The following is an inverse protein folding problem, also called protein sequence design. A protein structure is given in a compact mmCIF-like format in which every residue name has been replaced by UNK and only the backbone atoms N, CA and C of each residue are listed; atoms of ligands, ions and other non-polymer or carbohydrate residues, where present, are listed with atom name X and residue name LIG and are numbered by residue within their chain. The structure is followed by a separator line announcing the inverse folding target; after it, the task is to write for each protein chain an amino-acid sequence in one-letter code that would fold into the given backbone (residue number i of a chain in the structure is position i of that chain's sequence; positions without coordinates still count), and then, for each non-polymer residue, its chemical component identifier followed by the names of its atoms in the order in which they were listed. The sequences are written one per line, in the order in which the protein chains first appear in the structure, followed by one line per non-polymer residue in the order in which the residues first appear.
data_IF_707614530229
#
_entry.id   IF_707614530229
#
_cell.length_a   1.000
_cell.length_b   1.000
_cell.length_c   1.000
_cell.angle_alpha   90.00
_cell.angle_beta   90.00
_cell.angle_gamma   90.00
#
_symmetry.space_group_name_H-M   'P 1'
#
loop_
_entity.id
_entity.type
_entity.pdbx_description
1 polymer ?
#
# COMPACT_ATOMS: atom_id res chain seq x y z
N UNK A 1 48.65 -10.25 20.33
CA UNK A 1 48.19 -9.67 21.58
C UNK A 1 46.55 -10.23 21.22
N UNK A 2 46.65 -11.06 22.38
CA UNK A 2 45.27 -12.12 22.51
C UNK A 2 44.51 -11.39 23.58
N UNK A 3 43.20 -11.09 23.16
CA UNK A 3 42.30 -10.33 24.56
C UNK A 3 41.84 -11.48 24.66
N UNK A 4 41.96 -12.23 26.15
CA UNK A 4 41.30 -12.83 26.76
C UNK A 4 40.13 -12.31 27.87
N UNK A 5 38.53 -12.30 27.18
CA UNK A 5 37.81 -11.94 28.18
C UNK A 5 37.38 -12.77 29.17
N UNK A 6 37.76 -13.43 30.02
CA UNK A 6 37.45 -14.19 30.63
C UNK A 6 36.65 -13.21 31.50
N UNK A 7 35.33 -13.06 31.40
CA UNK A 7 34.46 -12.50 32.82
C UNK A 7 33.11 -13.51 32.55
N UNK A 8 33.41 -14.73 33.43
CA UNK A 8 32.20 -15.33 33.87
C UNK A 8 30.67 -14.45 34.10
N UNK A 9 29.88 -13.95 32.76
CA UNK A 9 28.70 -13.40 33.17
C UNK A 9 27.82 -14.32 33.46
N UNK A 10 27.07 -14.58 34.87
CA UNK A 10 26.35 -15.26 35.29
C UNK A 10 24.95 -15.06 34.73
N UNK A 11 24.30 -16.12 33.71
CA UNK A 11 23.47 -15.27 33.13
C UNK A 11 22.11 -16.15 34.23
N UNK A 12 21.73 -16.65 34.86
CA UNK A 12 21.29 -17.75 35.85
C UNK A 12 19.64 -16.73 35.80
N UNK A 13 20.32 -15.35 36.24
CA UNK A 13 18.83 -14.64 36.68
C UNK A 13 18.13 -13.99 35.65
N UNK A 14 18.33 -14.63 34.52
CA UNK A 14 17.87 -13.70 33.07
C UNK A 14 16.90 -14.25 32.63
N UNK A 15 15.38 -13.78 32.66
CA UNK A 15 14.59 -14.38 31.82
C UNK A 15 13.81 -14.57 30.49
N UNK A 16 14.85 -15.85 30.23
CA UNK A 16 15.58 -15.98 28.80
C UNK A 16 13.52 -16.56 28.14
N UNK A 17 12.84 -16.58 28.37
CA UNK A 17 11.06 -17.27 27.88
C UNK A 17 11.09 -15.36 27.55
N UNK A 18 11.51 -14.09 28.30
CA UNK A 18 10.47 -12.99 28.40
C UNK A 18 11.62 -12.75 26.94
N UNK A 19 12.83 -13.07 26.68
CA UNK A 19 13.88 -12.59 25.69
C UNK A 19 13.69 -13.39 24.48
N UNK A 20 13.04 -14.53 24.47
CA UNK A 20 12.66 -15.36 22.89
C UNK A 20 11.15 -15.34 22.64
N UNK A 21 10.67 -14.35 23.74
CA UNK A 21 9.22 -14.21 23.07
C UNK A 21 9.53 -12.69 22.01
N UNK A 22 10.28 -11.51 22.48
CA UNK A 22 10.94 -10.84 21.85
C UNK A 22 11.34 -10.59 20.87
N UNK A 23 10.79 -10.77 19.39
CA UNK A 23 11.18 -10.72 17.86
C UNK A 23 12.33 -9.45 17.72
N UNK A 24 12.86 -8.54 18.65
CA UNK A 24 13.70 -7.37 18.36
C UNK A 24 15.38 -8.50 19.11
N UNK A 25 15.10 -8.97 20.23
CA UNK A 25 16.36 -9.69 20.59
C UNK A 25 16.51 -10.69 19.75
N UNK A 26 15.69 -11.58 19.76
CA UNK A 26 16.01 -12.92 18.76
C UNK A 26 16.48 -12.74 17.66
N UNK A 27 16.31 -11.25 16.93
CA UNK A 27 17.37 -11.19 15.80
C UNK A 27 18.83 -10.93 15.72
N UNK A 28 18.49 -9.78 17.08
CA UNK A 28 20.03 -9.19 16.97
C UNK A 28 20.79 -10.46 17.79
N UNK A 29 20.63 -11.90 18.26
CA UNK A 29 21.06 -12.95 18.81
C UNK A 29 21.30 -14.01 17.39
N UNK A 30 20.62 -13.52 16.68
CA UNK A 30 21.11 -14.38 15.63
C UNK A 30 22.09 -14.19 14.30
N UNK A 31 23.20 -15.24 14.43
CA UNK A 31 24.75 -14.46 13.63
C UNK A 31 24.15 -13.90 11.95
N UNK A 32 25.54 -13.56 11.40
CA UNK A 32 25.68 -13.51 10.02
C UNK A 32 24.71 -14.80 9.16
N UNK A 33 25.02 -15.90 9.88
CA UNK A 33 24.23 -17.15 8.74
C UNK A 33 22.95 -17.55 9.21
N UNK A 34 22.21 -16.28 9.84
CA UNK A 34 20.96 -16.66 10.52
C UNK A 34 20.75 -17.95 11.49
N UNK A 35 21.47 -18.42 11.77
CA UNK A 35 21.43 -19.83 12.87
C UNK A 35 21.96 -19.16 14.74
N UNK A 36 20.82 -19.67 15.33
CA UNK A 36 21.10 -19.24 16.66
C UNK A 36 22.61 -20.14 17.35
N UNK A 37 22.98 -19.16 18.61
CA UNK A 37 23.89 -19.57 19.22
C UNK A 37 23.73 -21.21 19.84
N UNK A 38 24.75 -22.14 19.75
CA UNK A 38 24.83 -23.57 19.70
C UNK A 38 24.35 -23.89 21.74
N UNK A 39 24.75 -22.51 22.30
CA UNK A 39 24.32 -23.07 23.42
C UNK A 39 22.54 -22.50 23.95
N UNK A 40 21.89 -21.72 22.97
CA UNK A 40 20.90 -21.19 23.16
C UNK A 40 19.79 -22.16 22.86
N UNK A 41 20.28 -22.89 21.73
CA UNK A 41 19.28 -24.13 21.34
C UNK A 41 19.75 -25.91 22.24
N UNK A 42 20.87 -25.31 22.58
CA UNK A 42 20.68 -26.57 23.90
C UNK A 42 20.23 -26.14 24.77
N UNK A 43 19.91 -25.30 25.88
CA UNK A 43 19.27 -24.79 26.78
C UNK A 43 17.62 -25.22 26.19
N UNK A 44 17.60 -24.75 25.13
CA UNK A 44 15.63 -24.60 24.82
C UNK A 44 15.51 -26.18 25.06
N UNK A 45 16.41 -26.98 24.12
CA UNK A 45 16.04 -28.59 24.23
C UNK A 45 16.20 -29.27 26.15
N UNK A 46 16.91 -28.58 26.42
CA UNK A 46 16.78 -29.20 27.60
C UNK A 46 15.54 -28.71 28.55
N UNK A 47 15.50 -26.87 28.45
CA UNK A 47 14.28 -26.68 29.03
C UNK A 47 12.62 -27.55 28.55
N UNK A 48 12.38 -27.74 27.40
CA UNK A 48 11.33 -28.55 26.67
C UNK A 48 11.92 -30.38 27.22
N UNK A 49 12.29 -30.64 27.66
CA UNK A 49 12.72 -31.71 27.88
C UNK A 49 12.10 -32.11 29.54
N UNK A 50 12.59 -31.23 30.17
CA UNK A 50 12.05 -30.28 31.44
C UNK A 50 10.77 -30.35 31.54
N UNK A 51 9.98 -29.38 30.95
CA UNK A 51 8.46 -29.08 30.61
C UNK A 51 7.46 -30.89 30.49
N UNK A 52 8.15 -31.49 29.24
CA UNK A 52 7.72 -32.73 29.36
C UNK A 52 7.54 -33.33 30.88
N UNK A 53 8.44 -33.61 31.45
CA UNK A 53 8.00 -34.90 32.87
C UNK A 53 7.44 -34.03 33.52
N UNK A 54 7.02 -32.81 33.49
CA UNK A 54 6.17 -32.00 34.38
C UNK A 54 4.88 -32.13 33.99
N UNK A 55 4.16 -32.33 32.79
CA UNK A 55 2.93 -32.13 31.96
C UNK A 55 2.36 -33.81 32.46
N UNK A 56 3.13 -34.43 33.61
CA UNK A 56 2.26 -36.03 33.22
C UNK A 56 1.39 -36.16 34.51
N UNK A 57 0.93 -35.18 34.85
CA UNK A 57 0.16 -34.90 36.25
C UNK A 57 -1.17 -34.25 36.08
N UNK A 58 -1.90 -34.35 35.01
CA UNK A 58 -3.18 -33.72 35.21
C UNK A 58 -4.52 -34.43 34.13
N UNK A 59 -5.38 -35.15 35.17
CA UNK A 59 -6.38 -35.87 34.35
C UNK A 59 -7.65 -35.20 34.90
N UNK A 60 -8.11 -34.95 33.67
CA UNK A 60 -8.82 -34.29 33.30
C UNK A 60 -10.71 -34.59 33.48
N UNK A 61 -11.83 -33.98 34.13
CA UNK A 61 -12.78 -34.68 33.99
C UNK A 61 -13.66 -34.28 33.02
N UNK A 62 -14.71 -34.45 32.57
CA UNK A 62 -15.61 -34.70 30.90
C UNK A 62 -16.51 -33.38 31.90
N UNK A 63 -17.08 -31.99 31.38
CA UNK A 63 -17.79 -31.79 31.85
C UNK A 63 -19.52 -31.66 30.54
N UNK A 64 -20.23 -32.25 31.17
CA UNK A 64 -21.74 -32.36 30.21
C UNK A 64 -22.28 -31.29 30.04
N UNK A 65 -22.76 -31.11 28.37
CA UNK A 65 -23.53 -29.35 27.69
C UNK A 65 -24.89 -30.14 27.95
N UNK A 66 -25.79 -28.79 28.67
CA UNK A 66 -27.06 -28.85 28.32
C UNK A 66 -27.40 -28.41 26.54
N UNK A 67 -28.86 -29.26 26.21
CA UNK A 67 -29.55 -28.87 25.30
C UNK A 67 -30.11 -27.27 25.06
N UNK A 68 -29.45 -26.40 24.08
CA UNK A 68 -30.34 -25.63 23.38
C UNK A 68 -32.10 -26.04 23.73
N UNK A 69 -32.60 -25.04 24.31
CA UNK A 69 -34.22 -24.58 23.62
C UNK A 69 -34.99 -23.40 23.57
N UNK A 70 -34.59 -22.83 22.31
CA UNK A 70 -34.75 -22.06 21.40
C UNK A 70 -35.92 -21.51 20.49
N UNK A 71 -36.80 -21.73 20.12
CA UNK A 71 -37.49 -22.32 18.77
C UNK A 71 -39.04 -22.07 19.23
N UNK A 72 -39.78 -20.72 19.17
CA UNK A 72 -40.78 -20.11 19.35
C UNK A 72 -40.57 -18.32 19.85
N UNK A 73 -41.04 -17.50 19.46
CA UNK A 73 -41.73 -16.43 19.03
C UNK A 73 -41.64 -15.79 17.91
N UNK A 74 -43.02 -15.97 16.95
CA UNK A 74 -43.31 -15.05 15.66
C UNK A 74 -43.21 -14.05 15.93
N UNK A 75 -42.99 -12.82 14.82
CA UNK A 75 -43.29 -11.56 15.34
C UNK A 75 -44.23 -10.75 14.96
N UNK A 76 -44.74 -9.56 15.94
CA UNK A 76 -45.50 -8.86 15.68
C UNK A 76 -46.21 -8.29 14.22
N UNK A 77 -47.56 -8.16 13.90
CA UNK A 77 -48.79 -7.65 13.14
C UNK A 77 -48.33 -6.17 13.45
N UNK A 78 -48.25 -5.01 12.70
CA UNK A 78 -48.50 -4.20 12.61
C UNK A 78 -48.62 -3.11 10.78
N UNK A 79 -49.70 -3.28 10.45
CA UNK A 79 -50.29 -2.53 9.23
C UNK A 79 -49.93 -1.05 9.18
N UNK A 80 -49.26 -0.42 8.34
CA UNK A 80 -49.30 0.62 7.92
C UNK A 80 -49.46 1.37 6.90
N UNK A 81 -51.03 0.78 5.70
CA UNK A 81 -51.03 1.23 5.08
C UNK A 81 -50.81 3.09 4.38
N UNK A 82 -50.10 3.53 3.57
CA UNK A 82 -50.12 5.20 3.88
C UNK A 82 -49.24 5.13 2.45
N UNK A 83 -49.80 5.84 1.36
CA UNK A 83 -49.10 5.65 -0.23
C UNK A 83 -48.36 6.51 -0.03
N UNK A 84 -46.73 6.75 0.11
CA UNK A 84 -45.75 7.56 0.01
C UNK A 84 -45.41 7.85 -1.62
N UNK A 85 -45.66 9.29 -1.75
CA UNK A 85 -45.41 9.64 -3.13
C UNK A 85 -43.47 9.30 -3.53
N UNK A 86 -43.28 8.75 -4.45
CA UNK A 86 -41.99 9.12 -4.81
C UNK A 86 -41.08 9.71 -4.60
N UNK A 87 -39.94 9.92 -4.06
CA UNK A 87 -38.96 10.22 -4.37
C UNK A 87 -38.40 10.72 -5.65
N UNK A 88 -38.55 11.72 -6.43
CA UNK A 88 -37.51 11.88 -7.42
C UNK A 88 -35.77 11.83 -7.19
N UNK A 89 -35.22 10.65 -7.33
CA UNK A 89 -33.92 9.95 -7.47
C UNK A 89 -33.13 11.23 -8.48
N UNK A 90 -32.47 12.39 -8.32
CA UNK A 90 -31.82 12.98 -8.81
C UNK A 90 -30.88 12.32 -9.90
N UNK A 91 -31.03 11.61 -11.76
CA UNK A 91 -30.13 10.29 -11.99
C UNK A 91 -28.99 11.81 -11.88
N UNK A 92 -27.89 10.90 -11.30
CA UNK A 92 -26.46 11.29 -11.49
C UNK A 92 -26.01 11.17 -12.91
N UNK A 93 -25.80 12.66 -13.80
CA UNK A 93 -25.41 12.45 -15.32
C UNK A 93 -23.93 12.17 -14.34
N UNK A 94 -22.89 11.03 -15.14
CA UNK A 94 -21.75 10.83 -15.12
C UNK A 94 -21.46 9.44 -14.54
N UNK A 95 -21.98 8.21 -14.99
CA UNK A 95 -21.21 6.55 -15.20
C UNK A 95 -19.72 7.21 -16.13
N UNK A 96 -18.76 7.27 -14.71
CA UNK A 96 -17.53 7.46 -15.16
C UNK A 96 -16.59 5.78 -15.47
N UNK A 97 -16.88 5.92 -17.19
CA UNK A 97 -16.78 4.35 -17.58
C UNK A 97 -15.35 3.31 -17.41
N UNK A 98 -14.21 4.78 -16.80
CA UNK A 98 -12.70 3.75 -16.54
C UNK A 98 -13.03 3.24 -14.97
N UNK A 99 -14.18 2.86 -14.08
CA UNK A 99 -13.55 1.77 -12.98
C UNK A 99 -13.53 0.68 -13.20
N UNK A 100 -12.77 -0.43 -12.91
CA UNK A 100 -12.79 -1.90 -13.38
C UNK A 100 -14.15 -2.25 -12.34
N UNK A 101 -14.83 -3.22 -13.33
CA UNK A 101 -15.62 -3.52 -13.06
C UNK A 101 -16.29 -4.86 -11.68
N UNK A 102 -15.08 -4.70 -11.15
CA UNK A 102 -15.00 -5.75 -9.84
C UNK A 102 -13.69 -5.30 -9.15
N UNK A 103 -13.88 -5.41 -8.04
CA UNK A 103 -13.27 -5.08 -7.09
C UNK A 103 -11.99 -5.74 -6.88
N UNK A 104 -11.70 -7.06 -7.09
CA UNK A 104 -10.50 -8.16 -7.31
C UNK A 104 -10.08 -7.62 -8.27
N UNK A 105 -10.39 -6.82 -9.42
CA UNK A 105 -9.65 -6.53 -10.65
C UNK A 105 -9.41 -4.69 -10.15
N UNK A 106 -9.91 -4.11 -9.53
CA UNK A 106 -9.24 -2.68 -8.92
C UNK A 106 -8.04 -3.05 -7.85
N UNK A 107 -7.89 -4.22 -7.54
CA UNK A 107 -7.04 -5.17 -6.45
C UNK A 107 -6.15 -5.22 -6.77
N UNK A 108 -6.27 -6.19 -7.95
CA UNK A 108 -4.80 -6.33 -8.92
C UNK A 108 -4.09 -5.52 -9.43
N UNK A 109 -5.52 -4.15 -10.02
CA UNK A 109 -4.31 -3.53 -10.98
C UNK A 109 -3.66 -2.42 -9.49
N UNK A 110 -4.28 -2.08 -8.60
CA UNK A 110 -3.00 -1.08 -7.70
C UNK A 110 -2.51 -2.23 -7.02
N UNK A 111 -2.13 -3.15 -7.03
CA UNK A 111 -0.65 -3.89 -6.49
C UNK A 111 0.06 -4.18 -7.41
N UNK A 112 -0.66 -4.13 -8.89
CA UNK A 112 0.32 -4.09 -10.16
C UNK A 112 1.22 -2.85 -10.36
N UNK A 113 0.36 -1.80 -9.91
CA UNK A 113 1.20 -0.71 -10.14
C UNK A 113 1.68 -0.80 -9.08
N UNK A 114 1.79 -0.28 -7.82
CA UNK A 114 2.97 -0.49 -6.81
C UNK A 114 3.79 -1.60 -6.87
N UNK A 115 3.87 -2.61 -7.56
CA UNK A 115 4.69 -3.59 -7.73
C UNK A 115 6.05 -3.07 -9.03
N UNK A 116 5.63 -2.29 -9.74
CA UNK A 116 5.73 -2.11 -10.96
C UNK A 116 6.75 -0.28 -10.60
N UNK A 117 6.66 0.17 -9.68
CA UNK A 117 7.51 1.12 -8.90
C UNK A 117 8.66 0.04 -7.77
N UNK A 118 8.10 -0.77 -7.30
CA UNK A 118 8.83 -1.11 -6.18
C UNK A 118 10.24 -2.08 -6.88
N UNK A 119 9.44 -2.61 -8.47
CA UNK A 119 10.58 -3.54 -9.06
C UNK A 119 11.10 -2.76 -10.04
N UNK A 120 11.22 -1.27 -10.02
CA UNK A 120 12.05 -0.46 -10.87
C UNK A 120 11.81 -0.78 -12.30
N UNK A 121 10.58 -1.06 -12.96
CA UNK A 121 10.32 -1.39 -14.10
C UNK A 121 10.60 0.29 -14.82
N UNK A 122 11.20 -0.22 -16.01
CA UNK A 122 11.28 0.71 -16.91
C UNK A 122 9.80 1.67 -17.06
N UNK A 123 9.91 3.26 -17.24
CA UNK A 123 8.79 3.72 -17.39
C UNK A 123 7.51 3.63 -16.17
N UNK A 124 8.12 3.16 -15.25
CA UNK A 124 7.07 3.23 -14.27
C UNK A 124 6.75 4.15 -13.34
N UNK A 125 7.83 5.05 -13.01
CA UNK A 125 7.60 6.45 -11.94
C UNK A 125 9.31 6.99 -12.36
N UNK A 126 9.27 7.92 -13.70
CA UNK A 126 10.96 8.70 -13.72
C UNK A 126 11.20 9.66 -12.21
N UNK A 127 10.29 9.84 -11.66
CA UNK A 127 11.16 10.63 -10.50
C UNK A 127 9.42 10.03 -9.10
N UNK A 128 10.16 9.56 -8.46
CA UNK A 128 9.12 8.48 -6.63
C UNK A 128 9.42 9.75 -6.08
N UNK A 129 8.69 10.62 -5.36
CA UNK A 129 9.16 11.18 -4.03
C UNK A 129 8.53 10.31 -3.06
N UNK A 130 9.47 10.33 -1.90
CA UNK A 130 8.88 9.48 -1.07
C UNK A 130 8.67 10.76 0.31
N UNK A 131 7.68 11.10 0.90
CA UNK A 131 7.14 11.88 2.30
C UNK A 131 7.21 11.01 3.53
N UNK A 132 7.96 11.24 4.39
CA UNK A 132 8.29 10.18 5.32
C UNK A 132 8.39 11.49 6.92
N UNK A 133 8.14 11.19 8.24
CA UNK A 133 8.45 12.11 9.16
C UNK A 133 9.43 11.01 10.15
N UNK A 134 9.55 11.74 11.15
CA UNK A 134 10.00 11.01 12.77
C UNK A 134 9.43 10.15 13.03
N UNK A 135 7.91 9.62 12.96
CA UNK A 135 7.73 8.66 13.46
C UNK A 135 7.25 7.75 12.47
N UNK A 136 7.36 7.41 11.04
CA UNK A 136 7.67 6.88 10.22
C UNK A 136 9.16 6.79 9.10
N UNK A 137 10.29 6.75 9.13
CA UNK A 137 10.96 6.61 8.17
C UNK A 137 10.39 5.71 7.03
N UNK A 138 11.11 6.53 5.82
CA UNK A 138 11.12 5.77 4.67
C UNK A 138 12.08 4.62 4.51
N UNK A 139 12.97 4.59 5.21
CA UNK A 139 13.74 3.41 5.17
C UNK A 139 13.46 2.65 4.78
N UNK A 140 12.80 1.75 5.55
CA UNK A 140 12.00 0.39 5.15
C UNK A 140 11.70 0.00 3.93
N UNK A 141 10.65 1.44 3.21
CA UNK A 141 10.39 1.20 1.18
C UNK A 141 11.86 1.01 0.87
N UNK A 142 12.81 1.97 0.96
CA UNK A 142 14.16 2.03 -0.02
C UNK A 142 15.14 1.11 0.52
N UNK A 143 15.16 0.57 1.73
CA UNK A 143 15.40 -0.77 1.80
C UNK A 143 15.08 -1.91 0.65
N UNK A 144 13.53 -2.06 0.80
CA UNK A 144 12.81 -2.93 -0.02
C UNK A 144 13.27 -2.80 -1.97
N UNK A 145 13.57 -1.36 -2.17
CA UNK A 145 13.42 -0.57 -3.63
C UNK A 145 15.04 -1.21 -3.98
N UNK A 146 16.05 -0.86 -2.72
CA UNK A 146 17.61 -1.15 -3.00
C UNK A 146 17.53 -2.90 -3.15
N UNK A 147 17.20 -3.73 -2.44
CA UNK A 147 17.18 -5.29 -2.82
C UNK A 147 16.85 -5.57 -3.76
N UNK A 148 15.55 -5.30 -4.22
CA UNK A 148 14.91 -5.37 -5.32
C UNK A 148 16.35 -5.00 -6.62
N UNK A 149 16.36 -3.37 -6.77
CA UNK A 149 17.12 -3.60 -7.56
C UNK A 149 18.31 -4.39 -7.53
N UNK A 150 19.19 -4.66 -6.44
CA UNK A 150 20.38 -5.41 -6.52
C UNK A 150 20.05 -7.21 -7.14
N UNK A 151 18.51 -7.61 -6.77
CA UNK A 151 18.33 -8.73 -7.17
C UNK A 151 18.12 -8.60 -8.95
N UNK A 152 18.02 -7.60 -9.48
CA UNK A 152 18.08 -7.61 -11.48
C UNK A 152 19.05 -7.10 -11.67
N UNK A 153 19.94 -6.78 -10.83
CA UNK A 153 21.49 -6.22 -11.10
C UNK A 153 21.36 -4.66 -12.19
N UNK A 154 20.58 -4.36 -11.13
CA UNK A 154 20.53 -2.33 -11.44
C UNK A 154 21.92 -1.87 -10.62
N UNK A 155 22.23 -0.97 -10.81
CA UNK A 155 23.26 -0.23 -10.60
C UNK A 155 21.81 0.67 -9.56
N UNK A 156 22.62 0.65 -7.90
CA UNK A 156 21.84 1.26 -7.17
C UNK A 156 23.38 2.77 -6.81
N UNK A 157 23.06 4.14 -6.99
CA UNK A 157 23.98 5.21 -6.63
C UNK A 157 22.70 5.53 -5.56
N UNK A 158 23.42 6.04 -4.25
CA UNK A 158 22.73 6.59 -3.18
C UNK A 158 23.46 7.82 -2.96
N UNK A 159 23.06 9.29 -2.98
CA UNK A 159 22.90 10.35 -2.73
C UNK A 159 23.23 10.54 -1.33
N UNK A 160 23.79 9.99 -0.48
CA UNK A 160 23.95 10.49 1.06
C UNK A 160 24.00 11.41 1.76
N UNK A 161 23.34 12.25 2.65
CA UNK A 161 23.46 13.43 3.12
C UNK A 161 23.84 13.41 4.86
N UNK A 162 22.39 12.06 5.40
CA UNK A 162 22.59 11.67 6.91
C UNK A 162 22.96 10.01 6.93
N UNK A 163 22.31 9.58 5.79
CA UNK A 163 22.73 7.77 5.95
C UNK A 163 24.20 7.51 5.53
N UNK A 164 24.30 6.41 6.45
CA UNK A 164 25.58 5.52 6.05
C UNK A 164 25.64 4.26 5.90
N UNK A 165 26.17 4.17 4.28
CA UNK A 165 25.48 3.03 3.76
C UNK A 165 27.01 2.21 3.69
N UNK A 166 27.11 0.96 3.77
CA UNK A 166 28.88 0.37 4.02
C UNK A 166 28.24 -1.65 2.82
N UNK A 167 27.13 -1.38 2.40
CA UNK A 167 26.95 -2.37 1.51
C UNK A 167 27.93 -2.45 0.11
N UNK A 168 29.17 -3.04 -0.11
CA UNK A 168 29.97 -2.98 -1.90
C UNK A 168 28.56 -3.15 -2.70
N UNK A 169 27.48 -3.45 -2.82
CA UNK A 169 26.50 -3.58 -4.25
C UNK A 169 26.12 -2.26 -4.25
N UNK A 170 26.09 -0.92 -3.60
CA UNK A 170 25.70 0.25 -3.07
C UNK A 170 26.92 1.36 -3.73
N UNK A 171 26.91 2.30 -4.52
CA UNK A 171 27.64 2.89 -5.00
C UNK A 171 27.21 4.27 -4.37
N UNK A 172 27.65 4.74 -3.35
CA UNK A 172 28.02 5.97 -1.82
C UNK A 172 28.62 7.39 -2.47
N UNK A 173 27.55 8.69 -2.90
CA UNK A 173 27.89 9.73 -3.86
C UNK A 173 27.74 10.06 -2.07
N UNK A 174 28.82 10.59 -1.26
CA UNK A 174 29.00 11.54 -0.06
C UNK A 174 28.80 12.68 -0.52
N UNK A 175 27.39 13.42 -0.37
CA UNK A 175 26.93 14.83 -0.71
C UNK A 175 27.53 15.69 0.97
N UNK A 176 27.90 15.64 2.02
CA UNK A 176 28.29 15.86 2.90
C UNK A 176 29.66 16.77 2.31
N UNK A 177 29.82 18.54 2.63
CA UNK A 177 30.81 18.94 2.38
C UNK A 177 31.36 19.62 1.04
N UNK A 178 30.25 18.81 0.19
CA UNK A 178 30.04 19.12 -1.74
C UNK A 178 29.30 20.20 -1.71
N UNK A 179 29.74 20.77 -3.19
CA UNK A 179 28.99 22.26 -3.80
C UNK A 179 28.05 21.21 -4.72
N UNK A 180 26.73 21.79 -5.30
CA UNK A 180 25.62 20.56 -5.99
C UNK A 180 26.59 20.25 -7.28
N UNK A 181 27.25 21.57 -8.01
CA UNK A 181 27.59 20.96 -8.89
C UNK A 181 29.15 19.73 -9.05
N UNK A 182 29.32 19.63 -8.17
CA UNK A 182 30.12 18.21 -7.61
C UNK A 182 29.43 17.34 -7.16
N UNK A 183 28.62 17.31 -7.00
CA UNK A 183 27.47 16.09 -6.51
C UNK A 183 26.90 16.15 -7.78
N UNK A 184 26.38 16.36 -9.17
CA UNK A 184 26.21 15.90 -10.26
C UNK A 184 26.97 15.38 -11.48
N UNK A 185 27.92 16.09 -10.99
CA UNK A 185 29.58 15.30 -11.73
C UNK A 185 29.97 13.89 -11.05
N UNK A 186 29.79 13.72 -10.01
CA UNK A 186 29.80 12.17 -9.47
C UNK A 186 28.91 12.08 -9.90
N UNK A 187 27.72 11.92 -9.57
CA UNK A 187 26.21 11.33 -9.95
C UNK A 187 26.65 10.94 -11.25
N UNK A 188 27.26 11.28 -12.30
CA UNK A 188 27.36 11.25 -14.08
C UNK A 188 28.50 10.23 -14.14
N UNK A 189 29.56 10.16 -13.11
CA UNK A 189 30.48 9.38 -13.04
C UNK A 189 30.23 8.01 -12.78
N UNK A 190 29.46 7.84 -11.75
CA UNK A 190 28.69 6.84 -10.95
C UNK A 190 27.97 6.14 -11.84
N UNK A 191 26.88 6.47 -12.77
CA UNK A 191 26.01 6.66 -13.97
C UNK A 191 26.70 5.81 -15.00
N UNK A 192 27.76 6.49 -15.65
CA UNK A 192 28.35 6.29 -16.63
C UNK A 192 28.43 4.64 -17.08
N UNK A 193 28.41 3.70 -16.04
CA UNK A 193 29.05 2.52 -16.29
C UNK A 193 28.11 1.45 -16.59
N UNK A 194 26.74 2.21 -16.51
CA UNK A 194 25.82 1.55 -16.06
C UNK A 194 24.48 1.61 -17.41
N UNK A 195 24.00 0.82 -17.98
CA UNK A 195 22.52 0.92 -18.92
C UNK A 195 21.64 1.01 -18.02
N UNK A 196 21.40 0.53 -16.40
CA UNK A 196 19.66 1.11 -16.08
C UNK A 196 20.66 1.62 -14.50
N UNK A 197 20.13 2.69 -13.63
CA UNK A 197 20.33 3.24 -12.52
C UNK A 197 19.14 3.73 -11.63
N UNK A 198 19.50 3.40 -10.80
CA UNK A 198 18.58 3.47 -9.61
C UNK A 198 19.01 4.78 -8.52
N UNK A 199 18.60 5.62 -8.77
CA UNK A 199 19.69 6.93 -7.96
C UNK A 199 18.50 7.44 -7.21
N UNK A 200 18.87 7.19 -5.67
CA UNK A 200 18.37 7.50 -4.73
C UNK A 200 19.23 8.78 -3.27
N UNK A 201 18.19 9.99 -3.40
CA UNK A 201 18.54 10.83 -2.83
C UNK A 201 17.58 10.81 -1.01
N UNK A 202 18.55 10.71 -0.19
CA UNK A 202 18.13 10.49 1.22
C UNK A 202 17.92 11.94 1.86
N UNK A 203 18.10 13.43 1.66
CA UNK A 203 17.12 14.08 1.90
C UNK A 203 17.28 15.24 0.67
N UNK A 204 16.07 15.17 -0.17
CA UNK A 204 15.62 16.42 -1.01
C UNK A 204 15.96 17.87 -0.44
N UNK A 205 15.37 17.83 0.72
CA UNK A 205 15.51 19.13 1.64
C UNK A 205 16.98 20.08 1.21
N UNK A 206 18.01 19.10 1.95
CA UNK A 206 19.67 19.45 2.22
C UNK A 206 19.80 19.60 0.67
N UNK A 207 19.49 18.64 -0.12
CA UNK A 207 19.81 19.01 -1.80
C UNK A 207 19.73 20.77 -2.42
N UNK A 208 18.12 20.50 -2.05
CA UNK A 208 17.79 21.71 -2.58
C UNK A 208 17.84 23.23 -1.66
N UNK A 209 17.79 22.92 -0.69
CA UNK A 209 18.03 24.47 0.11
C UNK A 209 19.51 24.81 0.70
N UNK A 210 20.14 23.77 1.00
CA UNK A 210 21.67 24.13 1.55
C UNK A 210 22.56 23.74 0.38
N UNK A 211 22.13 23.08 -0.68
CA UNK A 211 23.54 22.47 -1.78
C UNK A 211 22.88 23.33 -3.21
N UNK A 212 21.59 23.74 -3.02
CA UNK A 212 21.01 24.63 -4.28
C UNK A 212 21.11 24.14 -5.58
N UNK A 213 20.78 22.91 -5.72
CA UNK A 213 20.85 21.99 -7.07
C UNK A 213 19.42 22.53 -7.77
N UNK A 214 19.64 22.58 -8.90
CA UNK A 214 18.13 22.54 -9.98
C UNK A 214 17.93 21.07 -9.65
N UNK A 215 16.52 21.02 -9.69
CA UNK A 215 15.59 20.00 -10.10
C UNK A 215 15.55 19.47 -11.12
N UNK A 216 15.44 20.35 -12.02
CA UNK A 216 15.48 20.28 -13.98
C UNK A 216 16.78 19.67 -14.69
N UNK A 217 17.69 20.08 -13.83
CA UNK A 217 19.45 19.59 -14.12
C UNK A 217 19.21 18.25 -13.39
N UNK A 218 18.76 17.89 -12.12
CA UNK A 218 19.13 16.36 -11.70
C UNK A 218 17.85 15.33 -12.54
N UNK A 219 17.28 15.93 -12.83
CA UNK A 219 16.22 15.20 -13.67
C UNK A 219 16.50 15.04 -14.77
N UNK A 220 17.01 16.08 -16.00
CA UNK A 220 17.55 15.83 -17.31
C UNK A 220 19.08 14.74 -17.02
N UNK A 221 19.84 14.91 -15.97
CA UNK A 221 20.40 13.52 -15.84
C UNK A 221 20.06 12.52 -15.49
N UNK A 222 19.64 12.79 -14.86
CA UNK A 222 18.95 10.91 -14.73
C UNK A 222 18.15 10.53 -15.29
N UNK A 223 17.02 10.70 -15.89
CA UNK A 223 15.57 10.30 -16.39
C UNK A 223 16.01 10.68 -18.07
N UNK A 224 16.08 11.71 -18.33
CA UNK A 224 16.29 11.96 -19.84
C UNK A 224 17.68 11.43 -20.50
N UNK A 225 18.94 11.79 -20.18
CA UNK A 225 20.11 11.11 -20.45
C UNK A 225 20.57 9.69 -20.29
N UNK A 226 20.01 9.17 -18.57
CA UNK A 226 20.35 7.55 -18.68
C UNK A 226 18.97 6.84 -18.21
N UNK A 227 18.06 7.22 -18.82
CA UNK A 227 16.93 6.70 -18.64
C UNK A 227 16.35 6.02 -17.45
N UNK A 228 17.21 6.47 -16.32
CA UNK A 228 17.34 5.72 -14.96
C UNK A 228 16.02 6.40 -14.27
N UNK A 229 15.77 5.94 -12.68
CA UNK A 229 15.05 6.06 -12.03
C UNK A 229 15.40 6.97 -11.15
N UNK A 230 14.77 8.36 -10.51
CA UNK A 230 14.88 8.83 -9.21
C UNK A 230 14.27 9.00 -8.22
N UNK A 231 14.57 8.55 -7.45
CA UNK A 231 14.19 8.39 -5.59
C UNK A 231 14.37 9.43 -4.62
N UNK A 232 13.43 10.26 -4.15
CA UNK A 232 14.12 11.09 -3.37
C UNK A 232 12.73 11.09 -2.20
N UNK A 233 13.50 10.98 -0.79
CA UNK A 233 13.05 11.17 0.26
C UNK A 233 13.09 12.62 0.81
N UNK A 234 11.87 12.96 1.13
CA UNK A 234 11.48 14.82 2.10
C UNK A 234 11.27 14.45 3.18
N UNK A 235 11.42 14.71 4.09
CA UNK A 235 11.18 14.69 5.75
C UNK A 235 10.62 15.79 6.10
N UNK A 236 8.94 15.44 6.28
CA UNK A 236 7.90 16.47 6.18
C UNK A 236 8.14 17.18 7.60
N UNK A 237 8.68 17.12 8.55
CA UNK A 237 9.47 17.18 9.94
C UNK A 237 10.32 18.31 9.83
N UNK A 238 11.34 18.40 8.70
CA UNK A 238 11.47 19.64 8.41
C UNK A 238 11.42 21.23 8.07
N UNK A 239 11.59 22.29 8.75
CA UNK A 239 11.06 23.31 8.86
C UNK A 239 11.12 23.91 7.05
N UNK A 240 10.21 24.07 6.41
CA UNK A 240 11.04 25.24 5.36
C UNK A 240 11.63 26.16 5.40
N UNK A 241 12.93 26.64 5.22
CA UNK A 241 13.64 27.68 4.97
C UNK A 241 12.23 28.75 4.33
N UNK A 242 12.11 29.30 5.23
CA UNK A 242 11.48 30.98 4.87
C UNK A 242 12.38 31.89 4.65
N UNK A 243 12.66 31.77 3.03
CA UNK A 243 13.57 32.86 2.66
C UNK A 243 12.64 34.48 2.46
N UNK A 244 13.05 35.33 3.17
CA UNK A 244 12.07 36.45 3.27
C UNK A 244 11.97 37.30 2.15
N UNK A 245 13.11 37.46 0.97
CA UNK A 245 13.43 37.77 -0.55
C UNK A 245 12.49 37.65 -1.17
N UNK A 246 11.97 35.66 -1.46
CA UNK A 246 10.96 35.40 -1.98
C UNK A 246 9.71 34.74 -1.75
N UNK A 247 9.35 35.38 -0.96
CA UNK A 247 7.92 35.44 -0.60
C UNK A 247 6.61 34.78 -1.12
N UNK A 248 6.82 35.12 -2.81
CA UNK A 248 5.92 34.17 -3.46
C UNK A 248 6.52 33.17 -4.10
N UNK A 249 7.61 32.68 -3.70
CA UNK A 249 8.12 31.10 -4.70
C UNK A 249 7.28 30.58 -3.68
N UNK A 250 7.32 29.59 -4.31
CA UNK A 250 6.45 28.43 -4.05
C UNK A 250 7.50 27.64 -3.22
N UNK A 251 6.45 26.86 -1.97
CA UNK A 251 7.89 26.30 -1.03
C UNK A 251 8.39 24.87 -1.82
N UNK A 252 9.59 24.29 -1.42
CA UNK A 252 10.50 23.28 -2.35
C UNK A 252 9.66 21.94 -2.51
N UNK A 253 8.58 21.76 -1.31
CA UNK A 253 7.75 20.56 -1.14
C UNK A 253 7.09 20.58 -2.16
N UNK A 254 6.38 21.69 -2.46
CA UNK A 254 5.23 21.60 -3.48
C UNK A 254 5.65 21.73 -4.71
N UNK A 255 6.71 22.66 -5.10
CA UNK A 255 7.53 22.22 -6.24
C UNK A 255 7.88 20.73 -6.61
N UNK A 256 8.61 19.77 -5.55
CA UNK A 256 8.87 18.45 -5.59
C UNK A 256 7.42 17.65 -6.11
N UNK A 257 6.36 17.66 -5.05
CA UNK A 257 5.59 17.16 -5.17
C UNK A 257 4.57 17.28 -6.53
N UNK A 258 5.01 18.60 -7.07
CA UNK A 258 4.25 18.86 -9.08
C UNK A 258 5.07 17.79 -9.47
N UNK A 259 6.52 18.41 -9.71
CA UNK A 259 7.30 17.58 -10.39
C UNK A 259 7.20 15.81 -10.74
N UNK A 260 6.55 15.50 -9.49
CA UNK A 260 6.73 14.00 -8.81
C UNK A 260 5.67 13.39 -9.77
N UNK A 261 6.54 12.03 -10.42
CA UNK A 261 5.17 11.11 -11.20
C UNK A 261 4.79 10.20 -9.97
N UNK A 262 5.21 9.76 -8.93
CA UNK A 262 4.87 9.18 -7.78
C UNK A 262 5.02 9.92 -6.81
N UNK A 263 3.74 9.83 -5.85
CA UNK A 263 4.45 10.42 -4.14
C UNK A 263 4.01 9.33 -3.48
N UNK A 264 4.68 8.96 -2.35
CA UNK A 264 4.03 7.63 -1.65
C UNK A 264 4.40 8.75 -0.12
N UNK A 265 3.71 8.66 0.48
CA UNK A 265 3.30 9.38 2.20
C UNK A 265 3.35 7.91 3.15
N UNK A 266 4.24 7.94 3.87
CA UNK A 266 4.74 6.95 5.21
C UNK A 266 4.08 6.91 6.07
N UNK A 267 3.41 5.67 6.45
CA UNK A 267 2.73 5.87 7.99
C UNK A 267 3.14 4.52 8.85
N UNK A 268 3.05 5.09 9.55
CA UNK A 268 3.30 3.85 10.89
C UNK A 268 2.02 3.27 11.37
N UNK A 269 2.20 1.54 10.59
CA UNK A 269 1.23 0.98 10.67
C UNK A 269 0.18 0.75 12.28
N UNK A 270 1.24 1.10 13.25
CA UNK A 270 0.36 1.30 14.41
C UNK A 270 -0.70 2.41 14.90
N UNK A 271 -0.35 3.65 14.22
CA UNK A 271 -0.89 4.83 14.04
C UNK A 271 -2.07 4.63 13.33
N UNK A 272 -1.73 4.06 12.06
CA UNK A 272 -3.10 3.81 11.22
C UNK A 272 -3.83 2.97 12.32
N UNK A 273 -3.80 1.76 12.52
CA UNK A 273 -4.58 0.62 13.40
C UNK A 273 -5.57 1.51 14.69
N UNK A 274 -4.62 2.40 15.36
CA UNK A 274 -5.22 3.21 16.57
C UNK A 274 -6.33 4.15 15.74
N UNK A 275 -5.68 4.92 14.55
CA UNK A 275 -6.68 5.73 13.63
C UNK A 275 -8.14 5.04 13.64
N UNK A 276 -7.97 3.43 13.00
CA UNK A 276 -9.40 2.90 12.89
C UNK A 276 -10.08 2.42 14.08
N UNK A 277 -9.28 1.88 15.17
CA UNK A 277 -9.67 1.89 16.75
C UNK A 277 -10.95 2.93 16.60
N UNK A 278 -9.88 3.86 17.12
CA UNK A 278 -10.63 5.05 17.61
C UNK A 278 -11.87 5.20 16.36
N UNK A 279 -11.80 4.77 15.37
CA UNK A 279 -12.90 5.67 14.35
C UNK A 279 -14.40 4.18 14.60
N UNK A 280 -13.80 3.11 14.80
CA UNK A 280 -14.49 2.13 15.21
C UNK A 280 -15.44 1.96 16.31
N UNK A 281 -15.06 2.71 17.38
CA UNK A 281 -15.13 3.05 18.37
C UNK A 281 -15.82 4.58 18.83
N UNK A 282 -16.70 5.28 17.59
CA UNK A 282 -16.43 6.41 17.31
C UNK A 282 -16.03 7.04 18.54
N UNK A 283 -14.85 7.42 19.00
CA UNK A 283 -13.54 8.04 19.54
C UNK A 283 -13.08 9.14 18.72
N UNK A 284 -12.57 9.96 18.95
CA UNK A 284 -11.90 11.06 18.56
C UNK A 284 -10.47 10.44 17.61
N UNK A 285 -10.24 10.94 16.37
CA UNK A 285 -9.30 9.91 15.77
C UNK A 285 -7.71 10.49 17.45
N UNK A 286 -6.49 9.62 17.14
CA UNK A 286 -5.49 10.34 17.83
C UNK A 286 -4.32 10.81 17.11
N UNK A 287 -4.33 11.64 17.33
CA UNK A 287 -3.41 13.13 16.63
C UNK A 287 -1.77 12.39 16.84
N UNK A 288 -0.92 12.08 15.71
CA UNK A 288 0.15 12.08 16.35
C UNK A 288 1.27 12.94 15.22
N UNK A 289 2.44 12.68 15.39
CA UNK A 289 3.61 13.79 14.40
C UNK A 289 2.97 15.41 14.86
N UNK A 290 3.44 15.85 13.58
CA UNK A 290 3.24 17.58 13.52
C UNK A 290 1.62 18.25 14.13
N UNK A 291 0.83 16.88 13.98
CA UNK A 291 -0.97 17.14 14.10
C UNK A 291 -0.96 17.05 15.70
N UNK A 292 -0.30 17.03 16.23
CA UNK A 292 -0.07 17.17 17.97
C UNK A 292 0.06 18.51 18.20
N UNK A 293 0.88 19.03 17.69
CA UNK A 293 1.07 20.86 17.86
C UNK A 293 2.20 21.00 19.20
N UNK A 294 2.89 19.69 19.12
CA UNK A 294 4.08 19.55 19.94
C UNK A 294 5.01 20.03 20.18
N UNK A 295 5.41 21.18 20.53
CA UNK A 295 6.85 21.95 20.63
C UNK A 295 7.99 20.92 20.59
N UNK A 296 8.46 21.37 19.70
CA UNK A 296 10.09 20.44 19.84
C UNK A 296 10.16 18.70 18.87
N UNK A 297 10.89 18.29 19.25
CA UNK A 297 11.96 17.15 18.37
C UNK A 297 10.71 15.75 19.33
N UNK A 298 9.68 15.89 18.57
CA UNK A 298 8.73 14.46 19.58
C UNK A 298 8.15 13.69 18.26
N UNK A 299 8.90 12.53 18.75
CA UNK A 299 8.51 11.09 18.43
C UNK A 299 7.26 10.18 19.35
N UNK A 300 6.20 9.89 18.53
CA UNK A 300 5.10 9.34 19.12
C UNK A 300 5.00 7.87 19.40
N UNK A 301 4.69 7.39 20.68
CA UNK A 301 4.62 6.31 21.03
C UNK A 301 4.30 5.23 19.86
N UNK A 302 4.96 3.88 19.53
CA UNK A 302 4.73 2.67 18.44
C UNK A 302 5.07 3.43 17.00
N UNK A 303 5.29 4.79 17.07
CA UNK A 303 6.27 5.16 15.71
C UNK A 303 7.34 4.09 15.37
N UNK A 304 7.26 3.92 13.79
CA UNK A 304 7.83 2.91 13.19
C UNK A 304 7.92 1.35 13.69
N UNK A 305 6.73 1.25 13.31
CA UNK A 305 6.39 -0.38 13.74
C UNK A 305 7.34 -1.35 12.83
N UNK A 306 7.64 -2.11 13.65
CA UNK A 306 8.83 -3.40 13.31
C UNK A 306 8.03 -4.42 12.16
N UNK A 307 6.74 -4.19 12.63
CA UNK A 307 5.64 -5.31 11.60
C UNK A 307 5.48 -4.73 10.31
N UNK A 308 6.03 -3.30 9.99
CA UNK A 308 5.55 -2.88 8.44
C UNK A 308 5.35 -1.12 8.09
N UNK A 309 5.41 -0.91 7.03
CA UNK A 309 5.07 0.44 7.00
C UNK A 309 3.65 0.69 5.70
N UNK A 310 2.82 1.78 6.47
CA UNK A 310 1.68 1.96 5.21
C UNK A 310 2.12 3.21 4.41
N UNK A 311 1.64 2.64 3.45
CA UNK A 311 2.19 3.34 1.95
C UNK A 311 0.76 4.08 1.31
N UNK A 312 0.42 5.38 1.81
CA UNK A 312 -0.64 5.88 0.91
C UNK A 312 0.25 6.74 0.21
N UNK A 313 -0.07 6.31 -1.39
CA UNK A 313 0.53 6.04 -2.93
C UNK A 313 -0.45 7.12 -3.61
N UNK A 314 -0.17 8.26 -4.64
CA UNK A 314 -0.76 8.82 -5.62
C UNK A 314 0.03 8.56 -7.10
N UNK A 315 -0.59 7.79 -7.43
CA UNK A 315 0.34 7.66 -8.90
C UNK A 315 -0.56 8.45 -9.71
N UNK A 316 0.42 9.42 -10.69
CA UNK A 316 0.00 10.13 -11.69
C UNK A 316 -0.21 9.69 -13.23
N UNK A 317 -1.35 9.56 -13.58
CA UNK A 317 -1.50 8.97 -15.03
C UNK A 317 -0.74 9.59 -16.20
N UNK A 318 -0.53 9.19 -17.36
CA UNK A 318 -0.39 10.56 -18.43
C UNK A 318 -1.29 11.24 -18.61
N UNK A 319 -3.20 10.77 -18.33
CA UNK A 319 -3.90 11.52 -18.72
C UNK A 319 -3.63 13.08 -17.54
N UNK A 320 -3.04 13.17 -16.72
CA UNK A 320 -2.88 14.02 -15.21
C UNK A 320 -3.65 13.65 -14.59
N UNK A 321 -4.77 12.74 -14.35
CA UNK A 321 -5.79 11.86 -13.35
C UNK A 321 -5.07 11.85 -12.22
N UNK A 322 -4.93 11.83 -11.20
CA UNK A 322 -4.07 10.85 -9.71
C UNK A 322 -4.81 9.63 -9.85
N UNK A 323 -4.33 8.73 -9.23
CA UNK A 323 -4.84 7.42 -8.81
C UNK A 323 -3.86 6.74 -7.42
N UNK A 324 -5.23 7.33 -6.56
CA UNK A 324 -4.54 7.12 -4.87
C UNK A 324 -4.71 5.67 -4.52
N UNK A 325 -4.00 5.26 -3.36
CA UNK A 325 -4.47 3.80 -2.94
C UNK A 325 -3.41 3.74 -1.64
N UNK A 326 -3.92 2.66 -0.86
CA UNK A 326 -3.22 2.97 0.34
C UNK A 326 -2.88 1.16 0.90
N UNK A 327 -1.46 1.57 0.40
CA UNK A 327 -0.92 -0.10 0.60
C UNK A 327 -0.13 -0.48 2.20
N UNK A 328 0.22 -1.55 2.68
CA UNK A 328 0.76 -2.17 3.23
C UNK A 328 2.02 -3.10 2.99
N UNK A 329 3.16 -2.47 3.24
CA UNK A 329 4.80 -3.47 2.97
C UNK A 329 5.17 -3.62 4.13
N UNK A 330 5.04 -5.13 4.10
CA UNK A 330 5.94 -5.83 5.64
C UNK A 330 7.25 -5.66 5.08
N UNK A 331 8.33 -5.48 6.31
CA UNK A 331 9.92 -6.03 6.23
C UNK A 331 9.92 -7.03 5.12
N UNK A 332 10.84 -7.23 4.34
CA UNK A 332 11.24 -8.33 3.29
C UNK A 332 11.96 -9.40 4.40
N UNK A 333 11.62 -10.53 3.87
CA UNK A 333 12.48 -12.11 4.26
C UNK A 333 13.29 -12.07 3.53
N UNK A 334 14.44 -13.25 3.62
CA UNK A 334 15.28 -13.95 3.09
C UNK A 334 14.57 -15.13 2.27
N UNK A 335 13.67 -15.74 2.80
CA UNK A 335 12.48 -16.51 2.61
C UNK A 335 11.71 -16.42 1.19
N UNK A 336 11.86 -15.04 0.87
CA UNK A 336 10.86 -14.13 0.05
C UNK A 336 11.61 -14.72 -1.39
N UNK A 337 13.20 -14.33 -1.20
CA UNK A 337 13.82 -14.53 -2.67
C UNK A 337 14.23 -16.46 -2.84
N UNK A 338 14.44 -16.05 -3.91
CA UNK A 338 15.12 -17.10 -4.54
C UNK A 338 16.13 -17.48 -4.00
N UNK A 339 17.08 -18.48 -4.09
CA UNK A 339 18.43 -18.58 -4.02
C UNK A 339 19.22 -17.88 -5.12
N UNK A 340 20.37 -16.73 -4.54
CA UNK A 340 20.90 -15.86 -5.69
C UNK A 340 21.64 -17.31 -6.42
N UNK A 341 21.60 -16.50 -8.08
CA UNK A 341 22.23 -17.49 -8.88
C UNK A 341 23.91 -16.59 -8.89
N UNK A 342 24.63 -17.90 -9.30
CA UNK A 342 26.28 -17.45 -9.40
C UNK A 342 26.02 -16.14 -9.80
N UNK A 343 26.98 -14.81 -9.22
CA UNK A 343 27.28 -13.87 -9.56
C UNK A 343 26.30 -12.49 -9.16
N UNK A 344 24.90 -13.00 -8.36
CA UNK A 344 24.23 -12.04 -8.08
C UNK A 344 23.93 -12.63 -6.12
N UNK A 345 24.35 -10.97 -5.75
CA UNK A 345 24.13 -10.85 -4.40
C UNK A 345 22.89 -11.36 -3.45
N UNK A 346 21.28 -11.02 -4.75
CA UNK A 346 19.87 -11.18 -4.00
C UNK A 346 19.54 -12.16 -5.34
N UNK A 347 18.54 -13.31 -4.55
CA UNK A 347 18.06 -13.93 -5.87
C UNK A 347 16.60 -13.21 -6.34
N UNK A 348 16.01 -13.79 -7.21
CA UNK A 348 14.58 -13.17 -7.90
C UNK A 348 13.41 -13.17 -6.98
N UNK A 349 12.52 -12.46 -6.71
CA UNK A 349 11.59 -12.04 -5.53
C UNK A 349 10.46 -13.51 -6.24
N UNK A 350 10.09 -13.78 -5.14
CA UNK A 350 9.20 -15.33 -5.82
C UNK A 350 7.72 -14.90 -5.63
N UNK A 351 7.33 -14.08 -4.90
CA UNK A 351 5.88 -13.34 -4.91
C UNK A 351 5.96 -12.32 -4.44
N UNK A 352 5.56 -11.52 -4.66
CA UNK A 352 4.84 -10.16 -4.15
C UNK A 352 3.76 -10.19 -2.76
N UNK A 353 4.54 -9.20 -1.91
CA UNK A 353 3.88 -9.24 -0.49
C UNK A 353 3.47 -8.02 -0.51
N UNK A 354 3.51 -7.27 -1.43
CA UNK A 354 2.67 -5.68 -0.89
C UNK A 354 1.16 -6.32 -1.46
N UNK A 355 0.49 -5.54 0.21
CA UNK A 355 -0.95 -5.62 -0.51
C UNK A 355 -1.46 -4.79 -0.08
N UNK A 356 -3.01 -4.34 -0.35
CA UNK A 356 -3.52 -3.18 0.44
C UNK A 356 -3.99 -3.79 1.54
N UNK A 357 -4.36 -1.87 2.27
CA UNK A 357 -4.10 -2.20 3.68
C UNK A 357 -5.16 -2.71 4.02
N UNK A 358 -6.60 -2.75 3.48
CA UNK A 358 -8.00 -3.44 3.68
C UNK A 358 -7.84 -4.87 3.23
N UNK A 359 -6.43 -5.46 2.96
CA UNK A 359 -6.54 -7.14 3.43
C UNK A 359 -5.69 -7.41 4.84
N UNK A 360 -5.04 -6.69 5.13
CA UNK A 360 -4.13 -6.65 6.33
C UNK A 360 -5.10 -7.34 7.35
N UNK A 361 -4.97 -8.51 8.24
CA UNK A 361 -6.16 -8.93 8.87
C UNK A 361 -6.22 -8.13 10.03
N UNK A 362 -5.01 -7.77 10.20
CA UNK A 362 -4.91 -6.52 11.63
C UNK A 362 -5.85 -5.66 11.08
N UNK A 363 -5.94 -4.69 10.04
CA UNK A 363 -6.81 -3.36 10.03
C UNK A 363 -7.79 -3.89 8.81
N UNK A 364 -8.22 -5.16 8.61
CA UNK A 364 -9.41 -5.77 8.03
C UNK A 364 -10.66 -5.92 9.28
N UNK A 365 -11.41 -4.84 9.73
CA UNK A 365 -12.54 -5.79 10.28
C UNK A 365 -13.27 -6.76 9.87
N UNK A 366 -14.21 -7.84 11.01
CA UNK A 366 -15.13 -8.32 10.14
C UNK A 366 -15.88 -8.04 9.21
N UNK A 367 -16.40 -7.01 9.51
CA UNK A 367 -17.36 -6.33 8.61
C UNK A 367 -16.80 -5.71 7.29
N UNK A 368 -15.70 -5.64 7.29
CA UNK A 368 -14.47 -5.38 5.54
C UNK A 368 -14.54 -6.42 4.90
N UNK A 369 -14.01 -7.65 5.94
CA UNK A 369 -13.98 -8.90 5.17
C UNK A 369 -15.34 -9.21 4.43
N UNK A 370 -16.51 -9.31 5.53
CA UNK A 370 -18.30 -9.63 4.39
C UNK A 370 -18.14 -8.79 3.42
N UNK A 371 -17.78 -7.39 3.79
CA UNK A 371 -17.89 -7.06 1.98
C UNK A 371 -16.78 -7.20 0.85
N UNK A 372 -15.64 -7.45 1.48
CA UNK A 372 -14.48 -8.11 -0.12
C UNK A 372 -15.06 -9.72 -0.23
N UNK A 373 -15.56 -10.36 0.68
CA UNK A 373 -16.21 -11.91 0.50
C UNK A 373 -17.52 -11.70 -0.26
N UNK A 374 -19.00 -10.36 -0.31
CA UNK A 374 -19.67 -10.69 -0.62
C UNK A 374 -19.65 -9.77 -2.06
N UNK A 375 -18.71 -9.18 -2.22
CA UNK A 375 -18.20 -8.30 -3.93
C UNK A 375 -17.59 -9.58 -4.20
N UNK A 376 -17.16 -10.69 -4.15
CA UNK A 376 -16.38 -11.48 -4.58
C UNK A 376 -16.90 -13.12 -5.15
N UNK A 377 -18.66 -12.98 -4.24
CA UNK A 377 -19.05 -13.71 -5.11
C UNK A 377 -20.17 -12.78 -5.90
N UNK A 378 -20.79 -12.69 -6.79
CA UNK A 378 -21.49 -11.91 -7.90
C UNK A 378 -22.54 -11.50 -6.71
N UNK A 379 -22.86 -9.82 -7.16
CA UNK A 379 -23.58 -8.87 -6.47
C UNK A 379 -24.69 -10.15 -6.02
N UNK A 380 -24.96 -10.61 -5.16
CA UNK A 380 -26.26 -11.41 -4.52
C UNK A 380 -27.04 -9.89 -4.22
N UNK A 381 -27.42 -9.02 -4.69
CA UNK A 381 -28.78 -8.20 -5.09
C UNK A 381 -29.61 -8.77 -3.99
N UNK A 382 -30.07 -8.13 -3.02
CA UNK A 382 -31.01 -9.22 -1.77
C UNK A 382 -32.35 -8.40 -2.56
N UNK A 383 -32.47 -8.58 -3.48
CA UNK A 383 -34.23 -9.14 -4.36
C UNK A 383 -33.32 -9.84 -5.41
N UNK A 384 -34.15 -11.25 -5.80
CA UNK A 384 -34.16 -11.99 -6.94
C UNK A 384 -34.82 -11.16 -7.91
N UNK A 385 -33.96 -10.57 -9.24
CA UNK A 385 -34.91 -9.46 -9.92
C UNK A 385 -35.42 -10.65 -11.10
N UNK A 386 -34.86 -11.61 -10.90
CA UNK A 386 -35.72 -13.07 -11.77
C UNK A 386 -37.09 -13.19 -11.85
N UNK A 387 -37.65 -13.28 -12.66
CA UNK A 387 -39.14 -13.86 -12.85
C UNK A 387 -39.01 -15.48 -12.04
N UNK A 388 -39.66 -15.80 -11.11
CA UNK A 388 -40.13 -16.94 -11.00
C UNK A 388 -40.76 -17.52 -11.86
N UNK A 389 -40.50 -18.73 -11.81
CA UNK A 389 -41.17 -19.32 -13.11
C UNK A 389 -42.82 -19.49 -13.03
N UNK A 390 -43.26 -19.60 -12.11
CA UNK A 390 -44.42 -19.15 -11.95
C UNK A 390 -44.96 -17.86 -12.58
N UNK A 391 -44.27 -16.72 -12.34
CA UNK A 391 -44.72 -15.33 -12.85
C UNK A 391 -44.12 -15.37 -14.39
N UNK A 392 -42.89 -16.30 -15.10
CA UNK A 392 -42.92 -16.28 -16.27
C UNK A 392 -44.09 -16.95 -17.06
N UNK A 393 -44.79 -17.90 -16.34
CA UNK A 393 -46.08 -18.36 -17.08
C UNK A 393 -47.07 -17.51 -16.61
N UNK A 394 -47.42 -17.02 -15.62
CA UNK A 394 -48.40 -16.22 -15.76
C UNK A 394 -48.38 -15.01 -16.60
N UNK A 395 -47.19 -14.12 -16.61
CA UNK A 395 -46.87 -13.79 -18.11
C UNK A 395 -47.16 -14.26 -19.35
N UNK A 396 -46.43 -15.48 -19.72
CA UNK A 396 -47.01 -15.91 -20.81
C UNK A 396 -48.55 -16.62 -21.29
N UNK A 397 -49.19 -17.05 -20.02
CA UNK A 397 -50.59 -16.32 -20.06
C UNK A 397 -51.62 -15.50 -20.19
N UNK A 398 -51.02 -14.82 -20.29
CA UNK A 398 -52.07 -13.32 -19.96
C UNK A 398 -51.77 -12.94 -22.18
N UNK A 399 -53.00 -12.96 -22.49
CA UNK A 399 -53.21 -13.16 -23.58
C UNK A 399 -53.45 -11.44 -23.89
N UNK A 400 -52.44 -11.00 -24.68
CA UNK A 400 -52.53 -9.48 -25.04
C UNK A 400 -53.57 -9.41 -26.67
N UNK A 401 -54.84 -8.52 -26.52
CA UNK A 401 -54.92 -8.42 -28.33
C UNK A 401 -54.48 -7.88 -29.16
N UNK A 402 -53.95 -8.19 -30.01
CA UNK A 402 -53.32 -8.41 -31.38
C UNK A 402 -51.64 -8.97 -31.22
N UNK A 403 -51.48 -9.47 -29.80
CA UNK A 403 -49.85 -10.00 -30.01
C UNK A 403 -49.84 -11.07 -31.21
N UNK A 404 -50.51 -11.74 -31.26
CA UNK A 404 -50.53 -13.02 -32.32
C UNK A 404 -50.11 -12.67 -33.83
N UNK A 405 -50.21 -11.01 -34.36
CA UNK A 405 -50.01 -10.50 -35.30
C UNK A 405 -48.36 -10.26 -35.57
N UNK A 406 -47.49 -10.07 -34.16
CA UNK A 406 -46.43 -10.32 -34.44
C UNK A 406 -45.74 -11.47 -34.34
N UNK A 407 -46.34 -12.73 -34.30
CA UNK A 407 -45.80 -14.12 -34.32
C UNK A 407 -45.71 -14.69 -35.33
N UNK A 408 -46.49 -14.83 -36.71
CA UNK A 408 -47.08 -15.37 -37.98
C UNK A 408 -46.06 -15.03 -38.60
N UNK A 409 -46.13 -16.13 -39.33
CA UNK A 409 -44.92 -16.86 -40.26
C UNK A 409 -45.54 -15.79 -41.76
N UNK A 410 -45.52 -14.47 -41.68
CA UNK A 410 -46.09 -13.73 -42.84
C UNK A 410 -47.26 -12.59 -42.26
N UNK A 411 -46.55 -11.90 -41.37
CA UNK A 411 -46.93 -10.23 -41.12
C UNK A 411 -45.88 -9.01 -41.19
N UNK A 412 -45.85 -8.42 -42.26
CA UNK A 412 -45.44 -7.21 -42.81
C UNK A 412 -45.36 -6.41 -41.12
N UNK A 413 -44.09 -6.17 -40.31
CA UNK A 413 -44.40 -4.71 -39.26
C UNK A 413 -44.96 -4.41 -39.69
N UNK A 414 -45.60 -3.46 -38.36
CA UNK A 414 -45.92 -1.66 -38.57
C UNK A 414 -44.93 -1.00 -38.72
N UNK A 415 -44.36 -0.54 -40.17
CA UNK A 415 -43.51 0.48 -40.40
C UNK A 415 -44.31 1.56 -39.59
N UNK A 416 -43.70 2.42 -39.03
CA UNK A 416 -43.99 3.57 -37.87
C UNK A 416 -43.16 4.28 -39.07
N UNK A 417 -43.82 5.35 -40.32
CA UNK A 417 -43.63 6.57 -40.85
C UNK A 417 -43.72 7.58 -39.74
N UNK A 418 -42.54 7.77 -39.61
CA UNK A 418 -42.22 9.59 -39.26
C UNK A 418 -42.37 10.49 -39.97
N UNK A 419 -43.57 11.70 -40.28
CA UNK A 419 -43.59 12.16 -40.94
C UNK A 419 -42.67 13.56 -40.28
N UNK A 420 -41.58 14.37 -40.72
CA UNK A 420 -41.34 15.48 -40.45
C UNK A 420 -42.60 16.69 -40.35
N UNK A 421 -42.40 17.18 -39.17
CA UNK A 421 -43.46 18.38 -38.97
C UNK A 421 -42.25 19.70 -39.76
N UNK A 422 -43.02 20.95 -40.34
CA UNK A 422 -41.99 22.08 -40.38
C UNK A 422 -41.55 22.80 -39.04
N UNK A 423 -42.13 22.19 -38.07
CA UNK A 423 -41.65 23.43 -37.02
C UNK A 423 -40.63 22.41 -36.12
N UNK A 424 -39.85 20.97 -37.02
CA UNK A 424 -39.10 20.21 -36.32
C UNK A 424 -37.90 20.67 -36.66
N UNK A 425 -37.05 21.94 -36.06
CA UNK A 425 -35.44 22.74 -36.56
C UNK A 425 -34.31 21.55 -35.51
N UNK A 426 -33.87 20.40 -37.08
CA UNK A 426 -33.09 19.58 -37.02
C UNK A 426 -31.68 20.63 -36.88
N UNK A 427 -31.10 20.46 -35.93
CA UNK A 427 -29.48 21.73 -36.38
C UNK A 427 -28.84 20.43 -36.87
N UNK A 428 -28.27 20.93 -37.62
CA UNK A 428 -26.95 19.46 -38.66
C UNK A 428 -25.81 19.42 -37.88
N UNK A 429 -25.33 20.47 -36.99
CA UNK A 429 -24.14 20.36 -36.53
C UNK A 429 -23.72 19.40 -34.82
N UNK A 430 -25.10 18.31 -34.46
CA UNK A 430 -24.36 17.63 -33.47
C UNK A 430 -24.55 16.55 -33.81
N UNK A 431 -23.58 16.06 -34.68
CA UNK A 431 -23.44 14.55 -35.21
C UNK A 431 -22.23 14.40 -35.77
N UNK A 432 -21.44 15.04 -35.13
CA UNK A 432 -19.96 14.28 -35.72
C UNK A 432 -19.24 14.12 -34.00
N UNK A 433 -19.74 13.31 -33.16
CA UNK A 433 -18.23 12.57 -32.18
C UNK A 433 -18.64 11.14 -32.39
#
# INVERSE_FOLDING_TARGET
MSFEFGRHIDWSNVDWDAVLRNDGITRSLRSVNGELPAWLVEYRVKKLANLAKERVVVEAKPKIRARDSASWIKSNNRNFTGTRKREIVPRSPFSNMDKPLSPAANQRHSIHLMSRVLNIRHSSSPFTLLLDELNQRASPFVAEMVTRAVSRNINVVFVSFESLHSDPSIRDVRAAGKTGDEILSDLQFQMNDSKESLVIVDSLHDLLNDKKVDMGALFDLVSMKYASTLVGVYHQDLLPAQDAEASYAPQPLDLIKYLATTVITCKSLAHVLAAKAAKERSLAEPTFGLLQGAEGIVQSLDANDTRGIVLEAEFRRKSGRPESETFFLRPGDHYDYNTPMPGYAVGTLKREFVVLLAQVPAYASKEVIGRVQAAGNEIESTFELGLTEKQRQARGAVVLPYFDAQKGEGGEGGRILYDMGAEDDFDEEEDEI
#
